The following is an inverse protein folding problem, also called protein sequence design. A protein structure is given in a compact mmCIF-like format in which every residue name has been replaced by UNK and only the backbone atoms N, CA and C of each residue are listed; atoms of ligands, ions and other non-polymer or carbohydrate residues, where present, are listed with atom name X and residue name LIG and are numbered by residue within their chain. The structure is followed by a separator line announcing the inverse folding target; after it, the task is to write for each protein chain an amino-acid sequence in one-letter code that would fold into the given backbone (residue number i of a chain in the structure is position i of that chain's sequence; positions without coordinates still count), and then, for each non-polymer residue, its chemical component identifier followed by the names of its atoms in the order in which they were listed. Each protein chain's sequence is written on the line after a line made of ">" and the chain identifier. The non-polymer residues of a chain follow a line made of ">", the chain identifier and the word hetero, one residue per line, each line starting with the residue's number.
data_IF_105260828782
#
_entry.id   IF_105260828782
#
_cell.length_a   1.000
_cell.length_b   1.000
_cell.length_c   1.000
_cell.angle_alpha   90.00
_cell.angle_beta   90.00
_cell.angle_gamma   90.00
#
_symmetry.space_group_name_H-M   'P 1'
#
loop_
_entity.id
_entity.type
_entity.pdbx_description
1 polymer ?
#
# COMPACT_ATOMS: atom_id res chain seq x y z
N UNK A 1 -13.18 2.19 39.83
CA UNK A 1 -12.43 3.25 39.39
C UNK A 1 -12.03 2.06 38.02
N UNK A 2 -12.83 2.45 36.93
CA UNK A 2 -12.69 1.08 35.40
C UNK A 2 -11.52 2.00 34.55
N UNK A 3 -11.03 1.41 34.51
CA UNK A 3 -9.65 2.04 32.89
C UNK A 3 -10.39 1.66 31.75
N UNK A 4 -11.43 2.66 31.02
CA UNK A 4 -11.63 2.41 29.53
C UNK A 4 -10.73 2.42 29.13
N UNK A 5 -10.43 0.83 28.02
CA UNK A 5 -9.35 0.49 27.57
C UNK A 5 -10.44 1.08 26.21
N UNK A 6 -9.88 2.28 25.53
CA UNK A 6 -10.64 3.00 24.13
C UNK A 6 -9.64 2.07 23.45
N UNK A 7 -10.32 0.86 23.14
CA UNK A 7 -9.72 0.58 21.30
C UNK A 7 -9.79 1.95 20.54
N UNK A 8 -8.65 2.40 20.20
CA UNK A 8 -8.81 3.42 18.93
C UNK A 8 -8.63 2.17 17.62
N UNK A 9 -9.76 2.63 16.92
CA UNK A 9 -9.86 1.62 15.42
C UNK A 9 -8.27 2.29 14.94
N UNK A 10 -7.39 1.54 14.73
CA UNK A 10 -6.11 1.93 13.76
C UNK A 10 -6.81 1.84 12.78
N UNK A 11 -7.36 3.38 12.35
CA UNK A 11 -7.70 3.80 10.84
C UNK A 11 -6.63 3.20 9.56
N UNK A 12 -5.62 3.22 10.13
CA UNK A 12 -4.97 3.00 9.19
C UNK A 12 -4.60 1.53 8.78
N UNK A 13 -4.31 0.87 9.65
CA UNK A 13 -4.79 -1.02 9.85
C UNK A 13 -5.50 -1.53 8.93
N UNK A 14 -7.03 -0.62 9.25
CA UNK A 14 -8.11 -0.82 9.08
C UNK A 14 -8.19 -0.90 6.98
N UNK A 15 -7.15 0.80 6.78
CA UNK A 15 -7.29 0.72 5.46
C UNK A 15 -6.23 0.31 4.82
N UNK A 16 -5.20 -0.28 5.20
CA UNK A 16 -3.95 -1.24 4.50
C UNK A 16 -4.70 -2.58 4.82
N UNK A 17 -5.48 -2.88 5.57
CA UNK A 17 -6.35 -4.16 5.27
C UNK A 17 -7.19 -4.59 4.21
N UNK A 18 -7.97 -3.36 3.88
CA UNK A 18 -8.66 -3.08 2.46
C UNK A 18 -7.95 -2.97 1.43
N UNK A 19 -7.00 -2.02 1.28
CA UNK A 19 -6.00 -2.16 0.31
C UNK A 19 -5.53 -3.53 -0.01
N UNK A 20 -5.30 -4.26 0.90
CA UNK A 20 -4.53 -5.62 0.76
C UNK A 20 -5.31 -6.65 0.32
N UNK A 21 -6.39 -6.11 0.34
CA UNK A 21 -7.56 -7.58 0.18
C UNK A 21 -8.07 -7.22 -1.24
N UNK A 22 -8.42 -5.90 -2.00
CA UNK A 22 -8.80 -5.55 -3.22
C UNK A 22 -7.49 -5.49 -4.21
N UNK A 23 -6.62 -5.30 -3.74
CA UNK A 23 -5.49 -5.38 -4.75
C UNK A 23 -5.19 -6.99 -4.68
N UNK A 24 -5.44 -7.78 -3.74
CA UNK A 24 -4.94 -9.10 -3.81
C UNK A 24 -6.00 -9.77 -4.68
N UNK A 25 -7.55 -9.69 -4.11
CA UNK A 25 -8.55 -10.52 -5.14
C UNK A 25 -8.29 -9.35 -6.62
N UNK A 26 -8.28 -8.53 -6.95
CA UNK A 26 -8.00 -7.72 -8.10
C UNK A 26 -7.04 -8.34 -9.19
N UNK A 27 -6.10 -9.17 -8.81
CA UNK A 27 -4.55 -9.43 -9.10
C UNK A 27 -4.86 -10.71 -8.64
N UNK A 28 -5.63 -11.57 -8.50
CA UNK A 28 -6.40 -12.95 -8.77
C UNK A 28 -7.18 -13.43 -9.48
N UNK A 29 -8.27 -12.34 -10.00
CA UNK A 29 -8.90 -12.31 -10.74
C UNK A 29 -8.46 -11.87 -12.24
N UNK A 30 -7.57 -11.04 -12.31
CA UNK A 30 -6.18 -10.94 -13.60
C UNK A 30 -6.13 -11.95 -13.96
N UNK A 31 -5.22 -12.56 -13.36
CA UNK A 31 -4.38 -13.84 -13.44
C UNK A 31 -5.78 -15.10 -13.82
N UNK A 32 -6.54 -15.00 -13.23
CA UNK A 32 -7.36 -16.15 -13.83
C UNK A 32 -7.77 -15.82 -15.28
N UNK A 33 -8.02 -14.39 -15.57
CA UNK A 33 -8.69 -13.98 -17.07
C UNK A 33 -7.68 -14.37 -17.77
N UNK A 34 -6.03 -13.87 -17.80
CA UNK A 34 -5.23 -14.29 -18.49
C UNK A 34 -4.66 -15.81 -19.05
N UNK A 35 -5.25 -16.59 -17.83
CA UNK A 35 -5.17 -17.93 -17.87
C UNK A 35 -6.11 -18.05 -19.34
N UNK A 36 -7.55 -17.75 -19.07
CA UNK A 36 -8.54 -18.76 -19.70
C UNK A 36 -7.90 -17.74 -21.46
N UNK A 37 -8.26 -16.14 -21.38
CA UNK A 37 -7.60 -16.15 -22.31
C UNK A 37 -6.72 -16.34 -23.46
N UNK A 38 -5.34 -16.26 -22.73
CA UNK A 38 -4.00 -16.87 -23.05
C UNK A 38 -4.19 -17.86 -23.69
N UNK A 39 -4.92 -19.07 -22.60
CA UNK A 39 -4.63 -20.54 -22.94
C UNK A 39 -3.55 -20.78 -21.90
N UNK A 40 -3.02 -20.19 -21.77
CA UNK A 40 -1.53 -19.86 -20.72
C UNK A 40 -1.60 -21.14 -19.59
N UNK A 41 -0.51 -21.86 -19.55
CA UNK A 41 -0.50 -22.73 -17.78
C UNK A 41 -0.01 -21.59 -16.56
N UNK A 42 -0.17 -22.05 -15.38
CA UNK A 42 -0.01 -21.58 -14.46
C UNK A 42 1.05 -20.74 -14.04
N UNK A 43 0.91 -19.59 -13.93
CA UNK A 43 2.57 -18.17 -14.03
C UNK A 43 3.09 -18.76 -12.40
N UNK A 44 4.80 -18.89 -12.75
CA UNK A 44 5.45 -19.52 -11.92
C UNK A 44 5.13 -18.30 -10.61
N UNK A 45 5.48 -19.14 -9.37
CA UNK A 45 4.88 -17.77 -7.96
C UNK A 45 6.02 -17.14 -7.89
N UNK A 46 6.80 -16.98 -8.03
CA UNK A 46 7.83 -15.67 -8.25
C UNK A 46 7.36 -14.85 -8.79
N UNK A 47 6.91 -15.15 -10.10
CA UNK A 47 6.11 -13.62 -11.27
C UNK A 47 4.85 -13.32 -10.67
N UNK A 48 4.17 -14.21 -9.75
CA UNK A 48 3.09 -13.49 -9.44
C UNK A 48 3.65 -12.70 -7.82
N UNK A 49 4.50 -12.83 -7.33
CA UNK A 49 4.81 -12.65 -5.78
C UNK A 49 5.40 -11.28 -6.48
N UNK A 50 6.40 -10.84 -7.67
CA UNK A 50 6.45 -9.82 -8.43
C UNK A 50 5.50 -8.65 -8.71
N UNK A 51 4.74 -9.09 -9.43
CA UNK A 51 3.24 -8.50 -9.79
C UNK A 51 2.65 -7.96 -8.40
N UNK A 52 2.90 -8.70 -7.61
CA UNK A 52 1.58 -8.38 -6.03
C UNK A 52 2.49 -7.38 -5.48
N UNK A 53 3.67 -7.12 -5.67
CA UNK A 53 4.72 -6.35 -4.84
C UNK A 53 4.52 -4.91 -5.64
N UNK A 54 4.60 -4.99 -7.00
CA UNK A 54 4.62 -3.80 -7.75
C UNK A 54 3.30 -3.06 -7.88
N UNK A 55 1.82 -3.87 -7.64
CA UNK A 55 1.00 -3.24 -7.28
C UNK A 55 0.66 -2.52 -5.97
N UNK A 56 1.49 -3.46 -4.55
CA UNK A 56 1.56 -2.38 -3.49
C UNK A 56 2.28 -1.40 -3.46
N UNK A 57 3.22 -1.59 -4.05
CA UNK A 57 4.39 -0.58 -4.00
C UNK A 57 3.95 0.78 -4.74
N UNK A 58 2.89 0.44 -5.87
CA UNK A 58 2.55 1.57 -6.79
C UNK A 58 1.50 2.16 -6.03
N UNK A 59 0.61 1.33 -4.84
CA UNK A 59 -0.20 2.04 -4.13
C UNK A 59 0.22 2.77 -2.91
N UNK A 60 1.22 2.65 -2.23
CA UNK A 60 2.11 3.42 -1.74
C UNK A 60 2.71 4.69 -2.23
N UNK A 61 3.15 4.82 -3.34
CA UNK A 61 3.86 5.73 -4.32
C UNK A 61 2.51 6.60 -4.48
N UNK A 62 1.35 5.95 -4.39
CA UNK A 62 0.26 6.77 -5.09
C UNK A 62 -0.28 7.46 -3.71
N UNK A 63 -0.14 6.96 -2.63
CA UNK A 63 -0.56 7.49 -1.25
C UNK A 63 0.42 8.78 -1.36
N UNK A 64 1.45 8.67 -1.50
CA UNK A 64 2.37 9.47 -1.30
C UNK A 64 2.10 10.52 -1.77
N UNK A 65 2.06 10.58 -3.79
CA UNK A 65 1.83 11.77 -4.24
C UNK A 65 0.34 12.16 -3.70
N UNK A 66 -0.44 11.96 -3.51
CA UNK A 66 -1.61 11.95 -3.05
C UNK A 66 -1.82 13.40 -1.63
N UNK A 67 -0.50 13.17 -1.06
CA UNK A 67 -0.18 13.93 -0.19
C UNK A 67 0.49 15.71 -0.33
N UNK A 68 0.49 16.16 -1.14
CA UNK A 68 1.22 17.20 -1.76
C UNK A 68 -0.45 17.97 -2.24
N UNK A 69 -0.16 19.04 -0.92
CA UNK A 69 -1.34 19.59 -0.86
C UNK A 69 -1.32 20.92 -1.87
N UNK A 70 -0.16 21.45 -2.50
CA UNK A 70 0.11 22.39 -3.49
C UNK A 70 -0.59 21.97 -4.86
N UNK A 71 -0.49 20.75 -4.82
CA UNK A 71 -1.33 19.84 -6.23
C UNK A 71 -2.47 20.13 -6.02
N UNK A 72 -2.86 18.95 -4.77
CA UNK A 72 -4.50 18.53 -4.18
C UNK A 72 -5.44 19.18 -3.26
N UNK A 73 -4.73 20.40 -2.61
CA UNK A 73 -5.53 21.80 -1.74
C UNK A 73 -5.97 20.71 -0.79
N UNK A 74 -7.29 20.78 -0.42
CA UNK A 74 -8.67 20.12 0.53
C UNK A 74 -8.83 18.75 0.34
N UNK A 75 -8.09 18.15 -1.31
CA UNK A 75 -8.57 16.87 -1.33
C UNK A 75 -7.54 16.10 -1.00
N UNK A 76 -6.35 16.65 -0.66
CA UNK A 76 -4.98 16.27 -0.12
C UNK A 76 -4.94 14.87 0.81
N UNK A 77 -4.15 14.29 1.14
CA UNK A 77 -4.10 12.91 1.76
C UNK A 77 -3.26 13.46 3.34
N UNK A 78 -4.16 13.19 4.51
CA UNK A 78 -2.66 13.60 5.63
C UNK A 78 -1.80 12.76 5.65
N UNK A 79 -0.94 12.95 5.80
CA UNK A 79 0.66 12.75 6.26
C UNK A 79 0.47 11.64 7.01
N UNK A 80 -0.71 12.36 8.57
CA UNK A 80 -0.29 11.27 9.39
C UNK A 80 -1.69 10.02 8.76
N UNK A 81 -1.93 9.61 8.16
CA UNK A 81 -2.88 8.33 7.77
C UNK A 81 -2.48 7.66 6.48
N UNK A 82 -1.64 8.12 5.82
CA UNK A 82 -0.43 7.70 5.20
C UNK A 82 0.28 7.36 5.91
N UNK A 83 1.48 7.23 7.35
CA UNK A 83 2.19 7.17 7.76
C UNK A 83 1.53 6.34 8.69
N UNK A 84 0.17 6.03 9.47
CA UNK A 84 -0.58 5.73 9.70
C UNK A 84 -0.88 3.64 9.29
N UNK A 85 -1.55 4.31 7.91
CA UNK A 85 -1.66 2.82 6.74
C UNK A 85 -0.44 2.13 7.18
N UNK A 86 0.87 2.51 6.45
CA UNK A 86 2.18 1.98 5.41
C UNK A 86 3.08 1.65 6.96
N UNK A 87 2.65 2.42 8.19
CA UNK A 87 4.06 2.00 9.68
C UNK A 87 3.92 0.14 9.44
N UNK A 88 5.41 -0.18 9.72
CA UNK A 88 5.79 -1.57 9.75
C UNK A 88 5.93 -2.41 8.79
N UNK A 89 5.43 -1.39 7.72
CA UNK A 89 5.58 -2.45 6.59
C UNK A 89 6.54 -2.07 5.59
N UNK A 90 7.46 -0.90 5.52
CA UNK A 90 8.47 -0.68 4.81
C UNK A 90 9.76 -1.23 5.50
N UNK A 91 10.54 -1.85 4.12
CA UNK A 91 11.93 -1.96 3.95
C UNK A 91 12.53 -0.43 4.57
N UNK A 92 13.34 -0.97 5.95
CA UNK A 92 14.26 0.45 6.63
C UNK A 92 13.56 1.24 6.87
N UNK A 93 12.38 1.01 7.24
CA UNK A 93 11.55 2.44 7.95
C UNK A 93 12.21 2.79 8.98
N UNK A 94 13.07 2.44 10.02
CA UNK A 94 13.96 2.62 10.88
C UNK A 94 14.82 4.35 10.65
N UNK A 95 14.96 4.17 9.35
CA UNK A 95 15.92 5.17 8.42
C UNK A 95 15.48 6.42 7.69
N UNK A 96 13.90 6.26 7.58
CA UNK A 96 13.53 6.76 6.99
C UNK A 96 13.06 8.74 7.54
N UNK A 97 13.22 9.72 6.59
CA UNK A 97 13.08 10.63 7.41
C UNK A 97 11.58 10.85 7.71
N UNK A 98 11.46 12.06 8.91
CA UNK A 98 9.58 12.22 9.30
C UNK A 98 9.19 12.57 8.56
N UNK A 99 9.70 12.87 7.02
CA UNK A 99 8.67 13.54 5.84
C UNK A 99 8.45 12.90 4.57
N UNK A 100 8.89 11.75 4.91
CA UNK A 100 8.91 10.77 4.15
C UNK A 100 7.99 10.28 2.54
N UNK A 101 6.46 10.90 3.75
CA UNK A 101 5.27 10.66 2.36
C UNK A 101 5.55 11.64 1.50
N UNK A 102 6.19 13.03 1.75
CA UNK A 102 6.11 13.94 0.98
C UNK A 102 7.92 13.93 -0.22
N UNK A 103 8.41 13.47 0.34
CA UNK A 103 9.80 13.17 -1.19
C UNK A 103 9.19 11.71 -1.80
N UNK A 104 8.35 12.19 -3.19
CA UNK A 104 7.77 11.42 -3.89
C UNK A 104 9.27 11.09 -5.16
N UNK A 105 9.89 9.87 -4.50
CA UNK A 105 11.14 9.64 -5.02
C UNK A 105 11.28 8.59 -4.30
N UNK A 106 10.73 7.21 -5.03
CA UNK A 106 11.28 6.08 -5.33
C UNK A 106 11.41 5.47 -3.41
N UNK A 107 10.50 5.02 -3.12
CA UNK A 107 10.55 3.70 -1.77
C UNK A 107 10.94 2.49 -2.69
N UNK A 108 11.83 2.15 -3.29
CA UNK A 108 11.92 1.24 -4.27
C UNK A 108 12.62 0.51 -3.03
N UNK A 109 11.99 -0.49 -2.04
CA UNK A 109 12.58 -1.44 -1.34
C UNK A 109 12.18 -2.42 -1.71
N UNK A 110 13.26 -3.23 -2.85
CA UNK A 110 13.13 -4.41 -3.84
C UNK A 110 13.78 -5.40 -3.14
N UNK A 111 13.60 -6.51 -2.19
CA UNK A 111 14.65 -7.22 -2.28
C UNK A 111 13.23 -8.93 -2.06
#
# INVERSE_FOLDING_TARGET
>A
MAGGVTRHSDSGTTRLYKILITESAHLIWRIRNERVIQQSGPAPLAKIQNRWLRIINNRLAIDCAMTDRAKYGKKALKESLVKSTWRKTLKGERTLAKDWPKRVGVLVGVG
#
